data_IF_426308055070
#
_entry.id   IF_426308055070
#
_cell.length_a   1.000
_cell.length_b   1.000
_cell.length_c   1.000
_cell.angle_alpha   90.00
_cell.angle_beta   90.00
_cell.angle_gamma   90.00
#
_symmetry.space_group_name_H-M   'P 1'
#
loop_
_entity.id
_entity.type
_entity.pdbx_description
1 polymer ?
#
# COMPACT_ATOMS: atom_id res chain seq x y z
N UNK A 1 6.00 -8.42 -15.53
CA UNK A 1 5.64 -8.31 -14.15
C UNK A 1 4.61 -7.10 -13.99
N UNK A 2 3.13 -7.03 -13.64
CA UNK A 2 2.29 -5.77 -13.56
C UNK A 2 2.77 -5.03 -12.08
N UNK A 3 2.36 -4.19 -12.37
CA UNK A 3 2.71 -2.90 -11.71
C UNK A 3 0.88 -2.01 -11.33
N UNK A 4 0.72 -2.36 -9.88
CA UNK A 4 -0.67 -1.80 -9.54
C UNK A 4 -0.11 -0.47 -8.60
N UNK A 5 -1.78 0.22 -8.57
CA UNK A 5 -1.28 0.93 -7.39
C UNK A 5 -2.64 1.18 -6.62
N UNK A 6 -2.39 1.80 -5.39
CA UNK A 6 -3.57 1.65 -4.43
C UNK A 6 -3.41 2.79 -3.50
N UNK A 7 -3.95 3.61 -2.86
CA UNK A 7 -4.05 4.69 -2.00
C UNK A 7 -5.09 4.09 -0.69
N UNK A 8 -4.31 4.35 0.73
CA UNK A 8 -5.70 4.65 1.65
C UNK A 8 -4.64 4.72 2.84
N UNK A 9 -6.16 5.03 4.11
CA UNK A 9 -5.34 5.40 5.28
C UNK A 9 -6.15 4.37 6.25
N UNK A 10 -5.59 4.82 7.62
CA UNK A 10 -5.86 3.62 8.42
C UNK A 10 -6.82 3.22 8.90
N UNK A 11 -8.18 4.13 8.38
CA UNK A 11 -9.54 3.27 8.28
C UNK A 11 -10.11 2.61 6.90
N UNK A 12 -9.52 2.67 6.07
CA UNK A 12 -9.47 1.60 4.98
C UNK A 12 -8.12 0.35 4.96
N UNK A 13 -7.69 0.34 6.12
CA UNK A 13 -6.51 -0.95 6.08
C UNK A 13 -6.97 -2.16 5.91
N UNK A 14 -8.01 -2.23 6.56
CA UNK A 14 -8.60 -4.07 6.52
C UNK A 14 -8.90 -4.01 5.16
N UNK A 15 -9.55 -3.27 4.60
CA UNK A 15 -10.23 -3.57 2.76
C UNK A 15 -8.43 -3.32 1.97
N UNK A 16 -7.75 -2.97 2.32
CA UNK A 16 -6.47 -2.88 1.47
C UNK A 16 -5.72 -4.16 1.53
N UNK A 17 -5.64 -4.88 3.24
CA UNK A 17 -5.27 -6.19 2.98
C UNK A 17 -5.83 -6.99 2.40
N UNK A 18 -7.49 -7.03 2.43
CA UNK A 18 -7.94 -7.77 1.60
C UNK A 18 -7.94 -7.73 0.10
N UNK A 19 -7.22 -6.48 -0.56
CA UNK A 19 -6.95 -6.32 -2.05
C UNK A 19 -5.58 -7.01 -1.89
N UNK A 20 -4.78 -7.35 -1.34
CA UNK A 20 -3.16 -7.94 -1.27
C UNK A 20 -3.48 -9.16 -1.03
N UNK A 21 -4.45 -9.88 -0.36
CA UNK A 21 -4.46 -10.91 -0.05
C UNK A 21 -5.33 -11.64 -1.33
N UNK A 22 -6.12 -11.17 -2.26
CA UNK A 22 -6.88 -11.03 -3.81
C UNK A 22 -5.83 -11.13 -4.34
N UNK A 23 -4.83 -10.28 -4.50
CA UNK A 23 -3.84 -10.18 -6.07
C UNK A 23 -2.84 -11.67 -5.68
N UNK A 24 -2.44 -11.81 -4.02
CA UNK A 24 -1.51 -12.94 -4.02
C UNK A 24 -2.22 -14.52 -4.27
N UNK A 25 -3.14 -14.27 -4.63
CA UNK A 25 -4.14 -15.42 -5.18
C UNK A 25 -4.76 -15.48 -6.65
N UNK A 26 -4.48 -14.44 -7.59
CA UNK A 26 -4.99 -14.37 -8.50
C UNK A 26 -4.14 -13.34 -9.66
N UNK A 27 -3.31 -12.69 -9.33
CA UNK A 27 -2.67 -11.44 -9.91
C UNK A 27 -0.93 -11.77 -10.52
N UNK A 28 -0.82 -13.48 -10.70
CA UNK A 28 0.28 -14.01 -10.89
C UNK A 28 1.27 -12.97 -10.08
N UNK A 29 2.50 -12.84 -11.14
CA UNK A 29 3.93 -11.86 -11.45
C UNK A 29 3.63 -10.48 -11.02
N UNK A 30 3.43 -10.02 -9.68
CA UNK A 30 2.97 -8.37 -9.63
C UNK A 30 3.91 -7.95 -8.67
N UNK A 31 3.62 -6.71 -8.67
CA UNK A 31 4.01 -5.33 -7.57
C UNK A 31 2.68 -4.18 -7.33
N UNK A 32 2.46 -4.21 -6.21
CA UNK A 32 1.10 -3.23 -5.31
C UNK A 32 1.89 -2.39 -4.96
N UNK A 33 1.87 -1.27 -5.26
CA UNK A 33 2.50 0.13 -4.59
C UNK A 33 1.61 0.85 -3.63
N UNK A 34 1.85 1.14 -3.00
CA UNK A 34 0.51 1.53 -1.79
C UNK A 34 1.16 2.31 -1.09
N UNK A 35 0.02 4.02 -1.62
CA UNK A 35 0.52 5.59 -1.04
C UNK A 35 -0.15 4.99 0.29
N UNK A 36 0.74 5.17 1.33
CA UNK A 36 0.06 5.47 2.39
C UNK A 36 -0.22 7.06 2.80
N UNK A 37 -1.52 7.24 3.03
CA UNK A 37 -2.30 8.60 3.26
C UNK A 37 -1.70 9.51 4.85
N UNK A 38 -1.68 8.44 5.86
CA UNK A 38 -1.49 8.60 7.11
C UNK A 38 0.45 7.79 7.46
N UNK A 39 0.39 7.68 8.12
CA UNK A 39 1.85 7.17 8.83
C UNK A 39 1.64 6.25 9.99
N UNK A 40 -0.37 5.79 10.01
CA UNK A 40 -0.31 4.67 10.69
C UNK A 40 -0.05 3.52 10.02
N UNK A 41 -1.22 3.63 8.69
CA UNK A 41 -0.83 2.66 8.06
C UNK A 41 0.77 2.30 7.35
N UNK A 42 1.87 2.93 7.06
CA UNK A 42 3.17 3.16 6.79
C UNK A 42 3.70 2.55 7.77
N UNK A 43 3.47 2.26 9.04
CA UNK A 43 4.11 1.78 10.49
C UNK A 43 3.53 0.52 10.04
N UNK A 44 2.33 0.55 10.11
CA UNK A 44 1.74 -1.02 10.64
C UNK A 44 2.32 -2.21 9.05
N UNK A 45 2.09 -1.22 8.01
CA UNK A 45 2.56 -2.38 7.01
C UNK A 45 4.05 -2.41 6.73
N UNK A 46 4.94 -1.46 7.07
CA UNK A 46 6.30 -1.56 7.21
C UNK A 46 6.79 -2.93 8.42
N UNK A 47 5.86 -3.03 9.63
CA UNK A 47 6.20 -3.88 10.01
C UNK A 47 5.39 -5.20 9.67
N UNK A 48 4.65 -5.99 8.87
CA UNK A 48 3.75 -6.62 8.37
C UNK A 48 4.64 -7.28 7.29
N UNK A 49 5.59 -6.32 6.95
CA UNK A 49 6.46 -6.99 5.58
C UNK A 49 5.88 -8.02 4.61
N UNK A 50 4.71 -7.60 4.22
CA UNK A 50 3.89 -7.96 3.03
C UNK A 50 4.44 -8.48 1.61
N UNK A 51 5.05 -9.74 0.69
CA UNK A 51 5.24 -10.04 0.24
C UNK A 51 4.72 -8.82 -1.33
N UNK A 52 5.94 -8.58 -2.33
CA UNK A 52 5.23 -8.03 -3.26
C UNK A 52 4.55 -6.99 -3.31
N UNK A 53 5.03 -6.13 -2.00
CA UNK A 53 4.41 -4.58 -1.81
C UNK A 53 5.52 -4.00 -1.48
N UNK A 54 5.45 -2.61 -2.36
CA UNK A 54 6.26 -1.08 -2.13
C UNK A 54 5.42 0.15 -1.56
N UNK A 55 5.94 0.46 0.13
CA UNK A 55 5.54 1.49 0.17
C UNK A 55 5.55 2.90 0.45
N UNK A 56 4.60 3.47 0.04
CA UNK A 56 5.30 5.29 -0.62
C UNK A 56 4.51 6.36 0.56
N UNK A 57 4.99 7.03 1.39
CA UNK A 57 4.63 7.60 2.47
C UNK A 57 4.05 8.97 1.68
N UNK A 58 2.67 9.43 1.56
CA UNK A 58 2.17 10.88 1.03
C UNK A 58 2.86 11.75 2.00
N UNK A 59 3.22 12.30 2.90
CA UNK A 59 4.29 13.28 3.92
C UNK A 59 5.66 13.44 3.32
N UNK A 60 6.33 12.39 2.41
CA UNK A 60 7.53 12.65 1.35
C UNK A 60 7.27 12.67 0.28
N UNK A 61 6.27 13.26 0.08
CA UNK A 61 5.62 13.62 -1.58
C UNK A 61 4.84 14.59 -1.37
N UNK A 62 4.15 15.10 -0.44
CA UNK A 62 3.62 16.75 -0.28
C UNK A 62 4.21 17.44 -0.94
N UNK A 63 4.13 19.12 -1.23
CA UNK A 63 4.60 19.80 -1.56
C UNK A 63 3.75 20.92 -0.53
N UNK A 64 4.52 22.24 -0.41
CA UNK A 64 3.76 23.08 -0.25
C UNK A 64 2.66 23.72 0.15
N UNK A 65 1.86 23.44 -1.09
CA UNK A 65 0.49 23.55 -1.59
C UNK A 65 -0.23 22.49 -2.00
N UNK A 66 -0.22 21.56 -1.13
CA UNK A 66 -0.95 19.94 -1.07
C UNK A 66 -0.22 19.60 0.24
#
# INVERSE_FOLDING_TARGET
>A
MEHFVTLFDSLFLPQGLALHMSMERHAGNYTLWILCIDDAVHDVLTKMKLPNVQLLKLSLLETKEL
#
